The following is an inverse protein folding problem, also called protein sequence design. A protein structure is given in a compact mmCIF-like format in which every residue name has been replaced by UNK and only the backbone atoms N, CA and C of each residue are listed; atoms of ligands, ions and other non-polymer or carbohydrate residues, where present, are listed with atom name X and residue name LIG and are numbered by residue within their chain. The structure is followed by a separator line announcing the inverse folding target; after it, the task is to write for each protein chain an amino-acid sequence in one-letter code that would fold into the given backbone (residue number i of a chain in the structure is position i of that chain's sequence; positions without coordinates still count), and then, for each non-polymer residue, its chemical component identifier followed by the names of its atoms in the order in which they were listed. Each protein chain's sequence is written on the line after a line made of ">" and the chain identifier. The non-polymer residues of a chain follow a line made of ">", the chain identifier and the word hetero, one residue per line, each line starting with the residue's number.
data_IF_165272636218
#
_entry.id   IF_165272636218
#
_cell.length_a   1.000
_cell.length_b   1.000
_cell.length_c   1.000
_cell.angle_alpha   90.00
_cell.angle_beta   90.00
_cell.angle_gamma   90.00
#
_symmetry.space_group_name_H-M   'P 1'
#
loop_
_entity.id
_entity.type
_entity.pdbx_description
1 polymer ?
#
# COMPACT_ATOMS: atom_id res chain seq x y z
N UNK A 1 -6.30 19.15 23.92
CA UNK A 1 -7.50 19.85 23.84
C UNK A 1 -8.58 18.61 24.27
N UNK A 2 -9.36 19.36 24.85
CA UNK A 2 -11.01 18.51 25.65
C UNK A 2 -12.15 18.97 24.30
N UNK A 3 -11.83 19.81 23.90
CA UNK A 3 -13.07 20.01 22.74
C UNK A 3 -12.63 20.91 21.36
N UNK A 4 -13.10 20.44 20.10
CA UNK A 4 -12.68 20.76 19.04
C UNK A 4 -14.11 21.41 17.85
N UNK A 5 -14.01 22.34 17.77
CA UNK A 5 -14.81 23.33 16.91
C UNK A 5 -14.42 23.60 15.43
N UNK A 6 -15.51 23.63 14.79
CA UNK A 6 -15.85 24.20 13.32
C UNK A 6 -14.51 24.92 13.33
N UNK A 7 -14.00 24.36 11.94
CA UNK A 7 -12.50 24.69 11.11
C UNK A 7 -11.15 24.42 12.05
N UNK A 8 -11.50 23.78 13.07
CA UNK A 8 -9.99 23.19 13.79
C UNK A 8 -8.91 21.91 13.08
N UNK A 9 -8.26 22.62 12.74
CA UNK A 9 -7.27 21.44 12.24
C UNK A 9 -6.84 20.48 13.98
N UNK A 10 -6.99 18.95 13.88
CA UNK A 10 -6.98 18.49 14.72
C UNK A 10 -6.00 16.90 14.93
N UNK A 11 -5.82 16.52 15.71
CA UNK A 11 -5.43 15.18 15.63
C UNK A 11 -6.43 14.22 16.61
N UNK A 12 -6.82 13.23 15.94
CA UNK A 12 -7.78 12.34 16.47
C UNK A 12 -6.93 11.08 16.81
N UNK A 13 -7.35 10.43 18.29
CA UNK A 13 -6.99 9.31 18.39
C UNK A 13 -8.21 8.43 19.00
N UNK A 14 -8.25 7.39 18.25
CA UNK A 14 -9.96 6.23 18.31
C UNK A 14 -9.28 4.86 19.06
N UNK A 15 -9.76 4.49 19.75
CA UNK A 15 -10.21 3.10 20.76
C UNK A 15 -9.98 2.22 19.61
N UNK A 16 -10.56 2.14 18.49
CA UNK A 16 -10.79 1.14 17.26
C UNK A 16 -11.04 2.45 15.72
N UNK A 17 -10.28 1.73 15.05
CA UNK A 17 -10.10 2.55 13.79
C UNK A 17 -9.98 1.55 12.38
N UNK A 18 -10.85 1.64 11.44
CA UNK A 18 -10.69 1.22 9.70
C UNK A 18 -10.01 1.66 9.72
N UNK A 19 -9.43 2.86 9.41
CA UNK A 19 -8.48 3.43 8.63
C UNK A 19 -7.01 2.39 8.60
N UNK A 20 -6.21 2.73 7.19
CA UNK A 20 -4.86 2.23 7.16
C UNK A 20 -4.03 3.72 7.41
N UNK A 21 -2.79 3.15 8.45
CA UNK A 21 -2.07 4.34 8.03
C UNK A 21 -0.90 4.23 7.66
N UNK A 22 -0.68 5.25 7.03
CA UNK A 22 0.74 5.47 6.28
C UNK A 22 1.86 4.48 6.58
N UNK A 23 2.25 3.56 5.52
CA UNK A 23 3.24 2.39 6.42
C UNK A 23 3.86 1.78 4.81
N UNK A 24 5.15 0.72 5.05
CA UNK A 24 5.45 -0.27 3.81
C UNK A 24 5.39 0.53 2.37
N UNK A 25 5.05 1.87 2.39
CA UNK A 25 5.23 2.80 0.89
C UNK A 25 3.75 2.78 0.33
N UNK A 26 2.36 2.37 1.34
CA UNK A 26 1.44 2.38 0.62
C UNK A 26 0.84 3.80 2.02
N UNK A 27 0.07 5.29 1.11
CA UNK A 27 -0.61 6.18 1.20
C UNK A 27 -1.49 5.80 2.15
N UNK A 28 -1.91 6.36 3.57
CA UNK A 28 -3.03 6.65 4.28
C UNK A 28 -4.03 6.44 3.75
N UNK A 29 -4.89 5.95 3.96
CA UNK A 29 -6.49 6.43 3.99
C UNK A 29 -6.82 7.79 4.21
N UNK A 30 -8.00 7.56 4.14
CA UNK A 30 -8.90 9.49 3.77
C UNK A 30 -10.16 9.31 4.36
N UNK A 31 -11.11 9.83 5.10
CA UNK A 31 -12.55 9.87 4.94
C UNK A 31 -13.20 10.18 6.29
N UNK A 32 -14.03 10.48 6.69
CA UNK A 32 -15.06 10.91 8.05
C UNK A 32 -15.11 10.49 9.25
N UNK A 33 -14.85 11.31 10.15
CA UNK A 33 -15.27 10.52 11.48
C UNK A 33 -16.84 11.69 12.05
N UNK A 34 -17.67 10.89 12.78
CA UNK A 34 -18.84 11.72 12.53
C UNK A 34 -19.32 11.49 14.14
N UNK A 35 -19.68 12.24 14.90
CA UNK A 35 -20.80 11.93 16.18
C UNK A 35 -21.66 13.23 16.37
N UNK A 36 -22.79 13.12 16.49
CA UNK A 36 -23.20 14.26 17.40
C UNK A 36 -23.55 15.24 16.75
N UNK A 37 -23.98 15.29 15.24
CA UNK A 37 -23.96 16.30 14.26
C UNK A 37 -22.46 16.96 14.00
N UNK A 38 -21.91 16.74 14.74
CA UNK A 38 -20.20 17.07 13.83
C UNK A 38 -19.75 15.45 13.18
N UNK A 39 -18.81 16.84 12.11
CA UNK A 39 -18.35 16.03 11.23
C UNK A 39 -16.91 16.63 11.04
N UNK A 40 -15.54 15.16 11.01
CA UNK A 40 -14.20 15.62 10.91
C UNK A 40 -14.15 15.13 9.42
N UNK A 41 -13.54 15.67 8.55
CA UNK A 41 -12.74 15.19 7.60
C UNK A 41 -11.44 14.78 8.25
N UNK A 42 -10.80 13.97 7.72
CA UNK A 42 -9.67 12.81 7.74
C UNK A 42 -8.98 12.91 6.34
N UNK A 43 -7.72 13.34 6.63
CA UNK A 43 -6.91 13.96 5.34
C UNK A 43 -5.23 12.93 5.40
N UNK A 44 -4.94 12.73 6.72
CA UNK A 44 -3.96 11.49 6.65
C UNK A 44 -4.11 11.01 8.35
N UNK A 45 -3.60 9.65 8.23
CA UNK A 45 -3.56 8.81 9.58
C UNK A 45 -1.91 8.46 9.62
N UNK A 46 -1.37 8.51 10.38
CA UNK A 46 0.17 8.22 11.08
C UNK A 46 0.09 7.18 12.21
N UNK A 47 1.50 6.50 12.20
CA UNK A 47 1.53 5.88 13.35
C UNK A 47 2.96 6.00 13.99
N UNK A 48 2.79 7.30 14.94
CA UNK A 48 4.15 7.93 15.22
C UNK A 48 5.07 6.96 16.45
N UNK A 49 3.80 5.88 17.07
CA UNK A 49 4.40 5.08 18.39
C UNK A 49 3.51 3.47 17.84
N UNK A 50 4.26 2.46 17.98
CA UNK A 50 3.73 0.98 17.50
C UNK A 50 2.34 0.85 18.40
N UNK A 51 1.39 0.65 17.50
CA UNK A 51 -0.23 0.49 17.49
C UNK A 51 -1.00 2.13 18.44
N UNK A 52 -0.53 3.15 18.30
CA UNK A 52 -0.76 4.29 18.35
C UNK A 52 -1.45 4.59 16.99
N UNK A 53 -2.77 5.33 16.36
CA UNK A 53 -3.04 5.55 15.12
C UNK A 53 -3.68 6.85 15.09
N UNK A 54 -2.80 7.92 14.78
CA UNK A 54 -3.17 9.59 14.65
C UNK A 54 -3.81 9.64 13.36
N UNK A 55 -5.53 10.64 13.45
CA UNK A 55 -5.83 10.75 12.33
C UNK A 55 -5.96 11.98 11.99
N UNK A 56 -5.67 12.76 11.35
CA UNK A 56 -4.97 14.18 10.98
C UNK A 56 -5.95 14.48 10.00
N UNK A 57 -7.13 16.04 10.62
CA UNK A 57 -7.77 16.53 9.50
C UNK A 57 -9.05 17.65 10.25
N UNK A 58 -10.03 18.08 9.21
CA UNK A 58 -10.03 18.70 10.08
C UNK A 58 -11.64 19.06 10.49
N UNK A 59 -12.16 19.85 11.16
CA UNK A 59 -13.85 20.11 12.03
C UNK A 59 -14.35 20.50 10.79
N UNK A 60 -15.11 20.30 10.12
CA UNK A 60 -15.84 20.36 8.66
C UNK A 60 -17.28 21.00 9.72
N UNK A 61 -18.42 20.20 10.63
CA UNK A 61 -19.43 20.92 10.82
C UNK A 61 -19.85 20.54 12.74
N UNK A 62 -19.89 21.18 13.42
CA UNK A 62 -20.22 20.76 14.64
C UNK A 62 -19.36 21.29 15.74
N UNK A 63 -18.60 20.92 16.36
CA UNK A 63 -18.10 20.14 17.98
C UNK A 63 -17.64 19.34 18.40
N UNK A 64 -16.57 18.42 18.66
CA UNK A 64 -16.24 17.31 18.91
C UNK A 64 -15.95 17.26 20.45
N UNK A 65 -16.13 16.36 21.79
CA UNK A 65 -15.34 16.12 22.84
C UNK A 65 -14.57 14.79 22.87
N UNK A 66 -13.60 15.17 23.93
CA UNK A 66 -13.12 13.75 24.14
C UNK A 66 -14.22 12.85 24.95
N UNK A 67 -13.72 11.54 24.74
CA UNK A 67 -14.56 10.40 25.52
C UNK A 67 -15.95 10.03 24.85
N UNK A 68 -16.67 10.73 23.53
CA UNK A 68 -17.72 10.44 23.17
C UNK A 68 -17.30 8.64 22.17
N UNK A 69 -18.64 8.52 21.82
CA UNK A 69 -18.92 7.33 20.96
C UNK A 69 -18.74 8.26 19.29
N UNK A 70 -17.85 7.92 18.16
CA UNK A 70 -17.97 7.91 17.01
C UNK A 70 -18.31 7.13 16.03
N UNK A 71 -18.50 7.38 14.87
CA UNK A 71 -18.54 6.54 13.78
C UNK A 71 -17.60 7.20 12.43
N UNK A 72 -16.24 5.99 12.56
CA UNK A 72 -15.34 6.61 11.51
C UNK A 72 -15.84 5.75 9.88
N UNK A 73 -15.74 6.24 9.35
CA UNK A 73 -15.60 5.63 7.54
C UNK A 73 -14.31 6.09 7.08
N UNK A 74 -13.90 5.27 5.99
CA UNK A 74 -12.83 5.66 5.42
C UNK A 74 -14.18 5.54 4.03
N UNK A 75 -12.64 6.55 2.92
CA UNK A 75 -13.16 6.89 1.40
C UNK A 75 -12.82 5.65 0.79
N UNK A 76 -13.25 4.54 0.56
CA UNK A 76 -13.93 3.26 0.19
C UNK A 76 -13.34 3.30 -1.22
N UNK A 77 -13.30 4.17 -2.03
CA UNK A 77 -12.77 4.39 -3.47
C UNK A 77 -11.40 4.59 -3.49
N UNK A 78 -10.62 5.65 -2.80
CA UNK A 78 -9.67 5.85 -2.75
C UNK A 78 -8.63 4.92 -1.66
N UNK A 79 -9.56 3.53 -0.76
CA UNK A 79 -8.78 2.43 -0.55
C UNK A 79 -8.80 1.52 -1.33
N UNK A 80 -9.86 1.49 -2.28
CA UNK A 80 -10.05 0.57 -3.46
C UNK A 80 -8.60 1.20 -4.83
N UNK A 81 -8.40 2.07 -5.08
CA UNK A 81 -8.07 2.62 -5.99
C UNK A 81 -5.73 2.15 -5.05
N UNK A 82 -5.42 2.68 -4.11
CA UNK A 82 -4.41 2.35 -3.35
C UNK A 82 -3.95 0.67 -3.27
N UNK A 83 -5.39 -0.28 -3.33
CA UNK A 83 -5.23 -1.31 -3.00
C UNK A 83 -4.50 -2.23 -4.48
N UNK A 84 -4.95 -1.44 -5.47
CA UNK A 84 -4.75 -2.01 -6.81
C UNK A 84 -3.33 -1.64 -6.58
N UNK A 85 -3.26 -0.42 -6.49
CA UNK A 85 -1.83 -0.29 -6.67
C UNK A 85 -1.08 -0.77 -6.43
N UNK A 86 -1.22 -1.10 -4.40
CA UNK A 86 -0.13 -1.95 -3.58
C UNK A 86 -0.25 -3.49 -4.27
N UNK A 87 -0.42 -4.02 -4.81
CA UNK A 87 -1.06 -5.48 -5.22
C UNK A 87 -0.52 -5.25 -6.62
N UNK A 88 -0.41 -4.30 -7.32
CA UNK A 88 0.44 -3.83 -8.76
C UNK A 88 1.97 -4.03 -8.83
N UNK A 89 2.18 -3.45 -7.11
CA UNK A 89 3.43 -3.10 -6.67
C UNK A 89 4.44 -4.60 -6.37
N UNK A 90 3.79 -5.08 -5.96
CA UNK A 90 3.82 -6.87 -5.74
C UNK A 90 4.02 -7.67 -7.14
N UNK A 91 3.24 -7.76 -7.79
CA UNK A 91 3.67 -8.38 -9.21
C UNK A 91 4.27 -7.74 -9.90
N UNK A 92 4.42 -6.41 -9.90
CA UNK A 92 5.81 -6.10 -10.84
C UNK A 92 7.13 -6.60 -10.27
N UNK A 93 6.92 -6.52 -8.98
CA UNK A 93 8.28 -6.79 -8.32
C UNK A 93 9.03 -7.64 -8.39
N UNK A 94 7.98 -9.13 -8.64
CA UNK A 94 8.30 -10.53 -9.05
C UNK A 94 8.77 -10.53 -10.24
N UNK A 95 7.86 -9.88 -11.27
CA UNK A 95 8.05 -9.75 -12.45
C UNK A 95 9.40 -9.23 -13.20
N UNK A 96 9.82 -8.42 -12.51
CA UNK A 96 11.20 -7.73 -12.61
C UNK A 96 12.49 -8.45 -12.37
N UNK A 97 12.14 -9.33 -11.11
CA UNK A 97 13.06 -10.35 -10.59
C UNK A 97 13.34 -11.34 -11.44
N UNK A 98 12.22 -11.86 -12.11
CA UNK A 98 12.31 -12.86 -13.20
C UNK A 98 13.18 -12.81 -14.42
N UNK A 99 13.00 -10.87 -14.83
CA UNK A 99 13.51 -10.65 -15.92
C UNK A 99 14.46 -10.16 -15.71
N UNK A 100 15.13 -9.46 -14.67
CA UNK A 100 16.19 -9.11 -14.33
C UNK A 100 16.99 -9.43 -13.53
N UNK A 101 17.04 -10.51 -13.25
CA UNK A 101 17.33 -11.43 -11.79
C UNK A 101 17.02 -10.97 -10.09
N UNK A 102 17.59 -11.88 -9.69
CA UNK A 102 17.11 -11.78 -8.26
C UNK A 102 17.20 -10.45 -7.23
N UNK A 103 18.16 -9.86 -7.83
CA UNK A 103 18.82 -8.98 -7.50
C UNK A 103 18.20 -7.32 -7.82
N UNK A 104 16.83 -7.37 -8.23
CA UNK A 104 15.89 -6.74 -8.67
C UNK A 104 15.38 -6.59 -7.23
N UNK A 105 15.45 -5.93 -6.10
CA UNK A 105 14.65 -6.18 -4.92
C UNK A 105 14.29 -5.02 -5.02
N UNK A 106 13.34 -4.50 -4.28
CA UNK A 106 12.55 -3.31 -3.89
C UNK A 106 13.58 -2.56 -2.50
N UNK A 107 14.24 -1.31 -3.48
CA UNK A 107 14.58 0.21 -2.19
C UNK A 107 14.04 0.37 -2.30
N UNK A 108 12.50 1.20 -2.83
CA UNK A 108 11.63 1.71 -2.19
C UNK A 108 10.79 1.54 -3.20
N UNK A 109 9.13 2.08 -2.37
CA UNK A 109 7.64 1.85 -3.09
C UNK A 109 6.99 3.23 -2.39
N UNK A 110 5.42 3.31 -3.30
CA UNK A 110 4.82 4.50 -2.81
C UNK A 110 3.79 3.81 -3.88
N UNK A 111 2.48 3.61 -2.88
CA UNK A 111 1.40 2.99 -3.59
C UNK A 111 -0.05 4.31 -3.24
N UNK A 112 -0.23 5.07 -4.24
CA UNK A 112 -0.95 6.17 -3.98
C UNK A 112 -2.75 5.82 -4.79
N UNK A 113 -3.82 6.40 -4.67
CA UNK A 113 -4.24 6.25 -6.36
C UNK A 113 -4.23 6.24 -7.12
N UNK A 114 -4.59 4.93 -8.22
CA UNK A 114 -4.16 4.89 -9.36
C UNK A 114 -3.02 5.31 -9.55
N UNK A 115 -2.00 5.17 -8.83
CA UNK A 115 -0.40 5.22 -9.64
C UNK A 115 0.30 4.21 -8.16
N UNK A 116 1.53 3.76 -8.95
CA UNK A 116 2.09 2.74 -8.06
C UNK A 116 3.86 3.28 -8.51
N UNK A 117 4.91 3.65 -6.98
CA UNK A 117 6.47 3.91 -7.51
C UNK A 117 7.28 2.56 -6.94
N UNK A 118 7.94 2.26 -7.94
CA UNK A 118 8.86 1.35 -7.53
C UNK A 118 10.22 0.94 -8.06
N UNK A 119 11.15 1.17 -6.56
CA UNK A 119 12.69 1.98 -7.10
C UNK A 119 13.57 0.75 -6.51
N UNK A 120 14.56 0.20 -7.69
CA UNK A 120 15.28 -1.24 -6.91
C UNK A 120 16.51 -1.02 -8.04
N UNK A 121 17.85 -1.81 -7.74
CA UNK A 121 18.83 -1.51 -8.21
C UNK A 121 19.44 -1.94 -9.40
N UNK A 122 19.84 -1.24 -9.81
CA UNK A 122 19.67 -1.78 -11.34
C UNK A 122 20.90 -0.78 -11.87
N UNK A 123 22.00 -0.94 -12.34
CA UNK A 123 23.43 -0.17 -12.96
C UNK A 123 23.41 0.76 -13.93
N UNK A 124 22.28 0.39 -15.16
CA UNK A 124 21.99 1.02 -15.93
C UNK A 124 20.34 1.19 -16.00
N UNK A 125 20.18 2.09 -17.37
CA UNK A 125 18.70 1.80 -17.77
C UNK A 125 17.87 0.90 -18.18
N UNK A 126 17.00 0.01 -17.66
CA UNK A 126 16.19 -0.94 -18.68
C UNK A 126 16.10 -0.98 -19.99
N UNK A 127 16.36 -2.04 -20.83
CA UNK A 127 15.65 -2.06 -22.08
C UNK A 127 14.63 -1.70 -22.29
N UNK A 128 14.10 -1.19 -23.07
CA UNK A 128 12.40 -1.22 -23.52
C UNK A 128 11.79 -2.64 -23.98
N UNK A 129 12.63 -3.67 -24.22
CA UNK A 129 12.06 -4.90 -24.66
C UNK A 129 12.16 -5.13 -23.43
N UNK A 130 13.15 -5.57 -22.26
CA UNK A 130 12.66 -5.85 -20.79
C UNK A 130 12.00 -5.31 -20.10
N UNK A 131 11.51 -4.32 -20.22
CA UNK A 131 10.47 -3.64 -19.78
C UNK A 131 9.02 -3.79 -20.40
N UNK A 132 8.99 -4.05 -21.61
CA UNK A 132 7.76 -4.82 -22.63
C UNK A 132 7.66 -6.10 -21.88
N UNK A 133 8.76 -6.90 -21.68
CA UNK A 133 8.74 -8.46 -21.40
C UNK A 133 7.73 -8.32 -19.56
N UNK A 134 8.44 -7.04 -18.63
CA UNK A 134 7.70 -6.98 -17.48
C UNK A 134 6.50 -6.59 -17.23
N UNK A 135 5.78 -5.60 -18.53
CA UNK A 135 4.41 -5.37 -18.48
C UNK A 135 3.68 -6.93 -19.08
N UNK A 136 3.92 -7.21 -19.54
CA UNK A 136 3.75 -8.37 -20.58
C UNK A 136 3.24 -9.37 -19.66
N UNK A 137 4.13 -9.68 -18.93
CA UNK A 137 3.97 -10.96 -17.95
C UNK A 137 3.49 -10.49 -16.93
N UNK A 138 2.91 -9.74 -16.05
CA UNK A 138 1.96 -9.03 -15.15
C UNK A 138 0.73 -8.39 -15.74
N UNK A 139 0.80 -8.32 -17.34
CA UNK A 139 -1.09 -8.04 -17.77
C UNK A 139 -0.91 -9.60 -17.99
N UNK A 140 -0.91 -10.63 -18.59
CA UNK A 140 -0.75 -12.22 -18.95
C UNK A 140 -1.51 -12.66 -17.26
N UNK A 141 -0.98 -12.51 -16.20
CA UNK A 141 -1.29 -12.61 -14.87
C UNK A 141 -2.29 -12.18 -14.46
N UNK A 142 -2.99 -11.09 -14.83
CA UNK A 142 -4.50 -10.19 -14.67
C UNK A 142 -5.48 -11.27 -15.35
N UNK A 143 -4.99 -12.03 -16.40
CA UNK A 143 -6.39 -12.45 -17.14
C UNK A 143 -6.03 -13.57 -16.57
N UNK A 144 -5.29 -14.07 -15.62
CA UNK A 144 -5.80 -15.44 -15.12
C UNK A 144 -6.82 -15.43 -13.73
N UNK A 145 -6.82 -14.48 -13.70
CA UNK A 145 -7.23 -14.04 -12.27
C UNK A 145 -6.94 -14.52 -10.81
N UNK A 146 -6.25 -14.43 -10.33
CA UNK A 146 -4.93 -15.06 -9.58
C UNK A 146 -6.32 -14.49 -8.00
N UNK A 147 -6.26 -15.26 -7.74
CA UNK A 147 -6.61 -15.31 -5.52
C UNK A 147 -5.76 -14.31 -4.99
N UNK A 148 -5.95 -13.06 -4.35
CA UNK A 148 -5.03 -12.70 -3.40
C UNK A 148 -5.26 -12.82 -2.55
N UNK A 149 -4.27 -13.12 -1.81
CA UNK A 149 -4.87 -13.81 -0.02
C UNK A 149 -3.89 -12.80 0.95
N UNK A 150 -4.22 -12.79 2.01
CA UNK A 150 -3.52 -12.49 3.15
C UNK A 150 -3.35 -13.43 4.52
N UNK A 151 -2.64 -14.00 4.72
CA UNK A 151 -2.06 -15.05 5.88
C UNK A 151 -1.05 -14.37 7.09
N UNK A 152 -1.46 -14.61 8.29
CA UNK A 152 -0.48 -14.22 9.67
C UNK A 152 -0.35 -15.82 10.01
N UNK A 153 1.24 -15.76 10.04
CA UNK A 153 2.17 -17.02 9.78
C UNK A 153 3.08 -16.71 11.23
N UNK A 154 4.21 -17.32 11.15
CA UNK A 154 5.30 -17.43 11.61
C UNK A 154 6.39 -16.72 10.82
N UNK A 155 7.53 -16.17 11.27
CA UNK A 155 8.42 -15.86 9.98
C UNK A 155 9.27 -17.35 9.50
N UNK A 156 9.23 -18.39 10.33
CA UNK A 156 9.52 -19.54 9.75
C UNK A 156 8.28 -20.43 9.11
N UNK A 157 6.99 -20.60 8.57
CA UNK A 157 6.43 -20.72 8.01
C UNK A 157 6.54 -20.26 7.01
N UNK A 158 6.52 -18.31 7.11
CA UNK A 158 6.56 -18.15 5.72
C UNK A 158 7.86 -18.16 4.81
N UNK A 159 8.94 -18.11 5.44
CA UNK A 159 10.33 -18.93 4.49
C UNK A 159 10.31 -19.75 3.92
N UNK A 160 9.48 -21.35 4.70
CA UNK A 160 9.28 -21.89 4.24
C UNK A 160 8.24 -22.41 3.24
N UNK A 161 7.33 -21.44 2.81
CA UNK A 161 6.33 -21.47 1.42
C UNK A 161 7.49 -20.30 0.71
N UNK A 162 8.66 -19.69 0.82
CA UNK A 162 9.30 -18.79 -0.36
C UNK A 162 8.52 -17.41 -0.03
N UNK A 163 7.98 -16.78 1.29
CA UNK A 163 7.69 -15.49 1.15
C UNK A 163 9.02 -15.00 1.24
N UNK A 164 9.09 -14.15 0.18
CA UNK A 164 9.69 -12.53 0.30
C UNK A 164 9.38 -11.49 1.24
N UNK A 165 10.78 -10.91 2.72
CA UNK A 165 11.29 -10.06 2.89
C UNK A 165 11.72 -9.08 2.61
N UNK A 166 10.92 -7.84 2.64
CA UNK A 166 11.43 -6.35 2.37
C UNK A 166 13.03 -6.19 2.77
N UNK A 167 13.58 -5.53 2.17
CA UNK A 167 14.73 -5.24 3.14
C UNK A 167 14.85 -4.04 3.69
N UNK A 168 15.20 -4.07 5.04
CA UNK A 168 15.52 -2.64 5.83
C UNK A 168 14.21 -2.72 7.12
N UNK A 169 13.27 -3.74 6.63
CA UNK A 169 12.09 -4.36 7.57
C UNK A 169 12.07 -4.80 8.63
N UNK A 170 11.66 -4.21 9.88
CA UNK A 170 12.18 -5.31 10.92
C UNK A 170 10.45 -6.23 11.59
N UNK A 171 10.66 -7.32 11.23
CA UNK A 171 9.83 -8.30 10.85
C UNK A 171 9.42 -8.88 12.84
N UNK A 172 8.44 -8.72 13.28
CA UNK A 172 8.14 -9.26 14.57
C UNK A 172 7.59 -11.26 14.58
N UNK A 173 7.98 -11.77 15.45
CA UNK A 173 7.58 -13.71 15.50
C UNK A 173 6.31 -13.45 14.67
N UNK A 174 5.29 -12.70 14.44
CA UNK A 174 4.76 -12.97 13.51
C UNK A 174 3.91 -12.19 12.58
N UNK A 175 3.79 -12.85 11.25
CA UNK A 175 4.13 -12.03 10.03
C UNK A 175 3.11 -11.92 9.07
N UNK A 176 2.57 -10.53 8.58
CA UNK A 176 1.53 -11.18 7.32
C UNK A 176 1.76 -11.56 6.08
N UNK A 177 1.66 -12.20 5.30
CA UNK A 177 2.00 -12.75 4.09
C UNK A 177 1.07 -12.64 2.98
N UNK A 178 0.95 -11.90 2.03
CA UNK A 178 0.32 -11.38 0.86
C UNK A 178 0.70 -12.38 -0.51
N UNK A 179 -0.15 -13.28 -0.95
CA UNK A 179 0.41 -13.63 -2.15
C UNK A 179 -0.73 -13.58 -3.10
N UNK A 180 -0.41 -13.84 -4.29
CA UNK A 180 -0.99 -13.51 -5.34
C UNK A 180 -0.63 -14.78 -6.19
N UNK A 181 -2.18 -15.72 -6.03
CA UNK A 181 -2.03 -17.37 -6.38
C UNK A 181 -0.73 -17.89 -5.90
N UNK A 182 0.00 -18.85 -6.58
CA UNK A 182 1.25 -19.53 -6.19
C UNK A 182 2.25 -18.53 -6.71
N UNK A 183 2.20 -17.63 -7.63
CA UNK A 183 3.09 -17.02 -8.74
C UNK A 183 4.38 -15.92 -7.24
N UNK A 184 3.55 -15.38 -6.34
CA UNK A 184 4.00 -14.58 -5.49
C UNK A 184 3.60 -14.70 -4.24
N UNK A 185 4.55 -14.13 -3.53
CA UNK A 185 4.74 -14.01 -2.21
C UNK A 185 5.40 -13.26 -1.16
N UNK A 186 4.90 -12.12 -0.44
CA UNK A 186 5.64 -10.92 -0.03
C UNK A 186 5.08 -11.26 1.80
N UNK A 187 6.13 -10.42 2.80
CA UNK A 187 5.80 -10.41 3.79
C UNK A 187 5.16 -8.63 3.37
N UNK A 188 3.65 -8.25 4.36
CA UNK A 188 3.07 -7.33 3.85
C UNK A 188 2.19 -6.96 4.66
N UNK A 189 1.97 -5.88 5.70
CA UNK A 189 1.02 -5.13 6.36
C UNK A 189 -0.20 -4.13 5.45
N UNK A 190 -0.08 -3.76 4.58
CA UNK A 190 -0.64 -3.10 3.49
C UNK A 190 -1.90 -3.68 3.05
N UNK A 191 -2.83 -3.01 2.65
CA UNK A 191 -4.08 -3.11 1.86
C UNK A 191 -4.14 -3.43 0.72
N UNK A 192 -4.78 -4.82 -0.13
CA UNK A 192 -4.76 -5.35 -1.06
C UNK A 192 -6.00 -5.62 -1.90
N UNK A 193 -5.99 -5.85 -3.39
CA UNK A 193 -7.35 -6.06 -4.20
C UNK A 193 -7.39 -7.85 -3.55
N UNK A 194 -8.55 -8.98 -3.47
CA UNK A 194 -8.73 -10.05 -3.40
C UNK A 194 -8.87 -10.91 -5.22
N UNK A 195 -8.09 -10.14 -6.06
CA UNK A 195 -7.86 -11.20 -7.23
C UNK A 195 -7.08 -10.39 -7.96
N UNK A 196 -6.31 -10.62 -8.59
CA UNK A 196 -5.48 -9.86 -9.62
C UNK A 196 -6.39 -9.31 -10.79
N UNK A 197 -7.48 -9.66 -11.51
CA UNK A 197 -7.93 -8.85 -12.36
C UNK A 197 -8.96 -7.39 -11.86
N UNK A 198 -9.00 -7.65 -10.48
CA UNK A 198 -9.06 -6.33 -10.23
C UNK A 198 -8.27 -4.97 -10.11
N UNK A 199 -7.36 -5.29 -10.51
CA UNK A 199 -6.21 -4.37 -11.18
C UNK A 199 -6.80 -3.33 -12.28
N UNK A 200 -7.37 -4.04 -13.36
CA UNK A 200 -7.63 -3.75 -14.60
C UNK A 200 -6.16 -4.36 -15.57
N UNK A 201 -5.47 -2.91 -16.12
CA UNK A 201 -4.27 -3.08 -16.81
C UNK A 201 -3.59 -2.35 -15.96
N UNK A 202 -1.86 -2.77 -16.37
CA UNK A 202 -0.63 -2.18 -15.51
C UNK A 202 -0.21 -1.80 -16.97
N UNK A 203 0.17 -0.51 -16.64
CA UNK A 203 0.97 0.66 -17.29
C UNK A 203 2.23 0.74 -16.85
N UNK A 204 3.63 1.01 -17.43
CA UNK A 204 4.68 1.32 -16.91
C UNK A 204 4.57 3.00 -17.63
N UNK A 205 4.61 4.12 -17.03
CA UNK A 205 4.84 5.78 -17.78
C UNK A 205 6.18 5.78 -17.74
N UNK A 206 7.14 5.46 -17.05
CA UNK A 206 7.93 6.41 -16.94
C UNK A 206 9.50 5.16 -16.21
N UNK A 207 10.33 5.35 -16.55
CA UNK A 207 11.66 4.61 -15.82
C UNK A 207 13.08 6.18 -16.00
N UNK A 208 13.23 6.17 -14.60
CA UNK A 208 14.10 7.14 -14.35
C UNK A 208 15.15 6.44 -13.52
N UNK A 209 16.55 7.45 -13.61
CA UNK A 209 17.78 7.23 -12.16
C UNK A 209 17.51 8.06 -10.95
N UNK A 210 17.44 7.66 -10.25
CA UNK A 210 17.14 8.42 -8.57
C UNK A 210 18.48 8.60 -7.79
N UNK A 211 19.54 7.66 -8.18
CA UNK A 211 21.08 7.60 -7.66
C UNK A 211 22.25 6.18 -8.46
N UNK A 212 22.89 6.62 -8.14
CA UNK A 212 24.04 5.41 -8.20
C UNK A 212 23.19 4.32 -8.34
N UNK A 213 23.23 3.42 -9.34
CA UNK A 213 23.29 1.85 -9.11
C UNK A 213 21.31 1.64 -8.97
N UNK A 214 20.35 2.89 -8.68
CA UNK A 214 19.13 2.75 -8.41
C UNK A 214 18.11 3.71 -9.73
N UNK A 215 17.47 2.41 -10.11
CA UNK A 215 16.47 2.95 -10.84
C UNK A 215 14.97 3.08 -9.95
N UNK A 216 14.34 4.07 -10.93
CA UNK A 216 12.50 4.17 -10.15
C UNK A 216 11.82 3.89 -11.45
N UNK A 217 10.87 2.93 -11.51
CA UNK A 217 9.83 3.11 -12.25
C UNK A 217 8.68 3.51 -11.72
N UNK A 218 7.71 4.37 -12.39
CA UNK A 218 6.38 4.73 -12.20
C UNK A 218 5.31 4.10 -12.93
N UNK A 219 4.79 4.10 -12.65
CA UNK A 219 3.78 2.61 -13.32
C UNK A 219 2.01 3.30 -12.64
N UNK A 220 0.82 2.53 -13.71
CA UNK A 220 -0.23 2.76 -13.18
C UNK A 220 -0.79 1.50 -12.97
N UNK A 221 -2.16 0.98 -12.40
CA UNK A 221 -2.88 0.11 -12.13
C UNK A 221 -4.09 0.96 -12.04
N UNK A 222 -4.71 0.53 -13.62
CA UNK A 222 -5.95 1.39 -14.29
C UNK A 222 -7.39 0.07 -14.30
N UNK A 223 -8.04 0.27 -14.35
CA UNK A 223 -9.66 -0.21 -14.03
C UNK A 223 -10.33 0.99 -15.27
#
# INVERSE_FOLDING_TARGET
>A
ISEAHHDDEIEVILDRTPFYAEGGGQLSDSGVITAGGATIEVDDVQTPLPGLFVHRGRVREGSLKVGIGVHAAIDIERRRAISRAHTATHMVHKAFREVLGETATQAGSENAPGRFRFDFPQAGPVSIEAMAEVEGRVNALLLEDLEVTAQEMSQSQARAIGAMALFGEKYGERVRVVSVGDWARELCGGTHVSRSGQLGVIKFLSESSIGAGVRREIGRAHV
#
